data_IF_861197330452
#
_entry.id   IF_861197330452
#
_cell.length_a   1.000
_cell.length_b   1.000
_cell.length_c   1.000
_cell.angle_alpha   90.00
_cell.angle_beta   90.00
_cell.angle_gamma   90.00
#
_symmetry.space_group_name_H-M   'P 1'
#
loop_
_entity.id
_entity.type
_entity.pdbx_description
1 polymer ?
#
# COMPACT_ATOMS: atom_id res chain seq x y z
N UNK A 1 5.98 9.57 15.05
CA UNK A 1 5.66 8.47 14.25
C UNK A 1 5.27 8.62 13.03
N UNK A 2 5.01 7.69 12.29
CA UNK A 2 5.37 7.80 10.82
C UNK A 2 3.87 8.60 10.55
N UNK A 3 3.17 9.22 9.77
CA UNK A 3 1.62 9.02 9.85
C UNK A 3 1.27 8.34 8.70
N UNK A 4 -0.15 7.56 8.43
CA UNK A 4 -0.69 6.48 7.81
C UNK A 4 -1.56 7.32 6.52
N UNK A 5 -1.80 6.77 5.66
CA UNK A 5 -3.36 6.90 4.31
C UNK A 5 -4.05 5.32 5.00
N UNK A 6 -5.43 5.90 4.61
CA UNK A 6 -6.29 4.68 4.26
C UNK A 6 -5.95 4.80 2.75
N UNK A 7 -5.73 2.98 2.25
CA UNK A 7 -5.52 2.44 1.19
C UNK A 7 -6.63 1.41 0.97
N UNK A 8 -8.03 2.35 0.20
CA UNK A 8 -9.01 1.19 -0.40
C UNK A 8 -8.93 0.79 -1.62
N UNK A 9 -9.66 -0.46 -1.77
CA UNK A 9 -10.05 -1.12 -2.55
C UNK A 9 -11.58 -1.67 -2.70
N UNK A 10 -11.88 -2.41 -3.64
CA UNK A 10 -12.54 -3.62 -4.06
C UNK A 10 -12.16 -4.80 -4.85
N UNK A 11 -12.29 -6.04 -4.24
CA UNK A 11 -11.81 -7.08 -4.70
C UNK A 11 -12.39 -7.55 -5.43
N UNK A 12 -12.70 -7.74 -7.16
CA UNK A 12 -12.84 -8.53 -7.63
C UNK A 12 -12.13 -9.73 -8.71
N UNK A 13 -13.14 -11.05 -8.71
CA UNK A 13 -12.54 -11.63 -9.80
C UNK A 13 -12.57 -11.71 -10.92
N UNK A 14 -12.23 -12.94 -11.94
CA UNK A 14 -12.03 -12.66 -13.31
C UNK A 14 -13.42 -12.22 -14.11
N UNK A 15 -14.61 -12.95 -13.38
CA UNK A 15 -15.62 -12.81 -13.91
C UNK A 15 -16.53 -11.59 -13.50
N UNK A 16 -15.61 -10.35 -12.70
CA UNK A 16 -16.35 -9.15 -11.71
C UNK A 16 -16.82 -9.53 -10.92
N UNK A 17 -17.29 -10.81 -10.52
CA UNK A 17 -17.73 -11.24 -9.34
C UNK A 17 -16.94 -10.77 -7.74
N UNK A 18 -17.45 -9.99 -6.85
CA UNK A 18 -16.53 -9.67 -5.59
C UNK A 18 -16.67 -11.00 -5.18
N UNK A 19 -14.87 -10.84 -4.21
CA UNK A 19 -14.86 -12.13 -3.79
C UNK A 19 -14.86 -11.25 -2.21
N UNK A 20 -15.71 -12.14 -2.09
CA UNK A 20 -16.18 -12.07 -0.31
C UNK A 20 -15.39 -12.59 0.42
N UNK A 21 -15.14 -11.79 1.59
CA UNK A 21 -14.09 -12.89 2.89
C UNK A 21 -12.99 -13.75 2.65
N UNK A 22 -12.32 -12.56 1.15
CA UNK A 22 -10.92 -13.04 0.80
C UNK A 22 -9.75 -12.13 1.83
N UNK A 23 -8.81 -12.38 1.12
CA UNK A 23 -7.45 -11.92 2.54
C UNK A 23 -7.17 -10.61 1.33
N UNK A 24 -6.51 -9.17 2.00
CA UNK A 24 -5.82 -8.13 1.20
C UNK A 24 -4.50 -8.39 2.35
N UNK A 25 -3.06 -8.38 1.99
CA UNK A 25 -1.72 -8.19 2.55
C UNK A 25 -1.27 -7.20 1.94
N UNK A 26 -1.16 -6.04 2.80
CA UNK A 26 0.12 -5.45 2.08
C UNK A 26 1.22 -5.47 2.81
N UNK A 27 2.22 -5.23 2.20
CA UNK A 27 3.66 -5.52 2.96
C UNK A 27 4.79 -4.41 2.12
N UNK A 28 5.53 -3.71 3.35
CA UNK A 28 6.16 -3.15 3.10
C UNK A 28 7.67 -3.58 2.89
N UNK A 29 8.32 -3.34 1.75
CA UNK A 29 9.26 -3.34 1.73
C UNK A 29 10.75 -2.66 1.73
N UNK A 30 11.76 -2.78 2.34
CA UNK A 30 13.11 -1.86 2.52
C UNK A 30 12.99 -1.85 3.70
N UNK A 31 13.76 -0.74 4.09
CA UNK A 31 13.92 -0.17 5.81
C UNK A 31 14.16 1.49 5.52
N UNK A 32 13.93 2.81 5.92
CA UNK A 32 13.72 3.95 5.74
C UNK A 32 14.02 4.54 7.13
N UNK A 33 14.68 5.36 7.24
CA UNK A 33 14.53 6.55 8.48
C UNK A 33 13.70 7.57 8.52
N UNK A 34 12.92 7.92 10.00
CA UNK A 34 11.67 8.43 9.65
C UNK A 34 12.06 9.90 10.69
N UNK A 35 10.89 10.72 11.33
CA UNK A 35 11.00 12.12 11.93
C UNK A 35 11.68 11.45 13.29
N UNK A 36 12.78 12.09 13.63
CA UNK A 36 12.83 11.67 15.16
C UNK A 36 13.85 10.68 15.24
N UNK A 37 14.36 10.02 14.12
CA UNK A 37 15.26 8.80 14.17
C UNK A 37 14.57 7.56 13.96
N UNK A 38 13.69 7.43 13.96
CA UNK A 38 12.86 5.98 13.89
C UNK A 38 12.80 5.38 12.60
N UNK A 39 13.31 3.89 13.10
CA UNK A 39 13.43 3.18 12.00
C UNK A 39 13.05 2.36 11.35
N UNK A 40 11.81 2.05 10.25
CA UNK A 40 10.78 1.19 9.92
C UNK A 40 11.91 0.52 9.20
N UNK A 41 11.33 -0.64 9.36
CA UNK A 41 11.64 -2.18 8.47
C UNK A 41 10.40 -2.86 7.71
N UNK A 42 10.58 -3.88 7.35
CA UNK A 42 9.39 -4.61 6.50
C UNK A 42 8.35 -4.90 7.62
N UNK A 43 7.12 -4.28 6.98
CA UNK A 43 5.79 -4.76 7.99
C UNK A 43 5.27 -5.22 7.42
N UNK A 44 4.04 -5.93 7.68
CA UNK A 44 2.78 -6.35 7.06
C UNK A 44 1.75 -5.79 7.79
N UNK A 45 0.44 -5.42 7.06
CA UNK A 45 -0.79 -5.30 7.20
C UNK A 45 -2.21 -6.04 6.60
N UNK A 46 -2.66 -5.93 7.46
CA UNK A 46 -3.71 -7.34 6.50
C UNK A 46 -4.97 -6.93 6.66
N UNK A 47 -6.01 -6.84 6.10
CA UNK A 47 -7.70 -6.83 6.06
C UNK A 47 -8.57 -8.04 5.44
N UNK A 48 -9.66 -8.11 5.93
CA UNK A 48 -10.34 -8.80 4.81
C UNK A 48 -11.23 -8.45 4.13
N UNK A 49 -11.78 -8.88 3.35
CA UNK A 49 -12.66 -8.31 2.21
C UNK A 49 -14.48 -8.12 3.00
N UNK A 50 -15.06 -7.46 2.66
CA UNK A 50 -16.43 -7.50 3.48
C UNK A 50 -17.25 -8.55 1.86
N UNK A 51 -18.28 -8.23 1.85
CA UNK A 51 -19.35 -9.23 1.92
C UNK A 51 -19.57 -8.66 0.38
N UNK A 52 -19.16 -7.13 -0.36
CA UNK A 52 -18.94 -6.76 -1.58
C UNK A 52 -17.63 -6.56 -2.03
N UNK A 53 -16.61 -6.99 -1.95
CA UNK A 53 -15.06 -7.79 -2.08
C UNK A 53 -14.57 -6.34 -1.29
N UNK A 54 -15.21 -5.09 -0.52
CA UNK A 54 -14.89 -3.86 0.19
C UNK A 54 -13.77 -4.29 0.65
N UNK A 55 -12.44 -3.54 1.11
CA UNK A 55 -11.41 -3.77 1.82
C UNK A 55 -11.01 -2.12 2.10
N UNK A 56 -9.75 -2.15 3.12
CA UNK A 56 -9.35 -0.60 3.47
C UNK A 56 -8.17 -1.24 4.67
N UNK A 57 -6.87 -0.43 4.03
CA UNK A 57 -5.67 -0.53 4.86
C UNK A 57 -5.02 0.77 5.47
N UNK A 58 -4.92 0.64 6.51
CA UNK A 58 -4.05 2.03 7.42
C UNK A 58 -2.65 1.79 6.88
N UNK A 59 -2.00 2.34 5.69
CA UNK A 59 -0.46 2.01 5.82
C UNK A 59 0.47 3.15 6.16
N UNK A 60 1.78 3.11 6.53
CA UNK A 60 2.43 4.45 6.70
C UNK A 60 2.70 5.02 5.20
N UNK A 61 2.99 6.38 5.24
CA UNK A 61 3.51 7.08 4.36
C UNK A 61 4.46 7.04 3.78
N UNK A 62 4.88 6.07 2.96
CA UNK A 62 6.68 5.97 2.71
C UNK A 62 7.50 7.25 2.30
N UNK A 63 6.57 7.82 1.51
CA UNK A 63 6.87 9.64 1.03
C UNK A 63 8.02 10.41 2.97
N UNK A 64 7.34 10.07 3.83
CA UNK A 64 8.13 10.65 4.79
C UNK A 64 9.49 9.86 5.33
N UNK A 65 9.83 8.99 4.61
CA UNK A 65 11.20 8.38 4.67
C UNK A 65 12.33 9.37 4.01
N UNK A 66 13.53 9.61 5.29
CA UNK A 66 14.21 10.37 4.73
C UNK A 66 15.05 10.05 3.43
N UNK A 67 15.18 8.38 2.94
CA UNK A 67 15.66 8.10 1.71
C UNK A 67 14.45 8.12 0.48
N UNK A 68 13.12 7.53 0.67
CA UNK A 68 12.22 7.37 -0.11
C UNK A 68 12.61 5.98 -0.60
N UNK A 69 13.26 4.95 -0.01
CA UNK A 69 13.79 3.93 0.01
C UNK A 69 13.08 2.49 0.29
N UNK A 70 11.80 2.61 0.54
CA UNK A 70 10.85 1.81 0.92
C UNK A 70 9.23 2.23 -0.07
N UNK A 71 9.15 0.77 -0.30
CA UNK A 71 8.12 0.94 -1.19
C UNK A 71 6.62 -0.26 -0.73
N UNK A 72 5.11 -0.44 -1.60
CA UNK A 72 4.69 -1.16 -0.37
C UNK A 72 4.20 -2.51 -1.88
N UNK A 73 4.24 -3.32 -1.49
CA UNK A 73 3.33 -4.29 -2.52
C UNK A 73 1.80 -4.49 -1.59
N UNK A 74 0.44 -4.55 -2.58
CA UNK A 74 -0.30 -5.03 -2.12
C UNK A 74 -1.08 -6.51 -2.82
N UNK A 75 -0.90 -7.38 -1.89
CA UNK A 75 -1.69 -8.75 -2.58
C UNK A 75 -2.59 -9.14 -2.08
N UNK A 76 -4.45 -9.90 -3.26
CA UNK A 76 -5.38 -10.00 -3.09
C UNK A 76 -5.40 -11.78 -2.77
N UNK A 77 -5.98 -12.13 -1.87
CA UNK A 77 -6.43 -13.43 -2.01
C UNK A 77 -7.62 -14.06 -1.65
N UNK A 78 -8.29 -14.85 -2.54
CA UNK A 78 -9.83 -15.49 -2.50
C UNK A 78 -10.07 -16.44 -1.24
N UNK A 79 -10.99 -16.70 -0.48
CA UNK A 79 -11.46 -17.11 0.59
C UNK A 79 -10.84 -18.99 0.57
N UNK A 80 -9.90 -19.23 -0.16
CA UNK A 80 -9.00 -20.51 -0.51
C UNK A 80 -7.54 -19.87 -0.48
N UNK A 81 -7.34 -18.95 -0.06
CA UNK A 81 -5.88 -18.71 -0.03
C UNK A 81 -5.36 -18.45 -1.38
N UNK A 82 -5.95 -18.56 -2.55
CA UNK A 82 -5.35 -18.45 -3.87
C UNK A 82 -4.82 -16.87 -4.26
N UNK A 83 -4.05 -16.77 -4.22
CA UNK A 83 -3.74 -15.10 -4.66
C UNK A 83 -4.38 -15.30 -5.95
N UNK A 84 -5.11 -13.91 -6.16
CA UNK A 84 -5.91 -13.50 -7.59
C UNK A 84 -5.53 -11.80 -7.72
N UNK A 85 -4.71 -10.61 -6.95
CA UNK A 85 -3.35 -10.10 -7.74
C UNK A 85 -2.72 -9.53 -6.81
N UNK A 86 -1.61 -8.86 -7.54
CA UNK A 86 -0.53 -8.22 -6.64
C UNK A 86 -0.54 -7.04 -7.58
N UNK A 87 -0.37 -5.31 -7.00
CA UNK A 87 0.36 -4.26 -7.41
C UNK A 87 1.38 -4.30 -6.15
N UNK A 88 2.49 -3.83 -7.31
CA UNK A 88 4.00 -3.87 -6.64
C UNK A 88 4.43 -2.42 -6.65
N UNK A 89 5.63 -1.65 -6.06
CA UNK A 89 5.94 -0.65 -6.16
C UNK A 89 5.31 0.66 -5.56
N UNK A 90 3.93 0.14 -4.62
CA UNK A 90 3.35 1.25 -4.60
C UNK A 90 4.07 2.52 -3.32
N UNK A 91 3.92 3.76 -3.44
CA UNK A 91 4.59 4.95 -3.11
C UNK A 91 3.35 5.94 -2.36
N UNK A 92 3.49 5.47 -1.39
CA UNK A 92 2.21 6.57 -0.30
C UNK A 92 3.05 8.41 -0.13
N UNK A 93 2.61 9.33 -0.87
CA UNK A 93 3.37 10.43 -0.97
C UNK A 93 2.72 10.97 0.24
N UNK A 94 1.35 11.21 0.68
CA UNK A 94 0.62 11.88 1.35
C UNK A 94 -0.41 10.95 2.72
N UNK A 95 -0.79 11.57 3.31
CA UNK A 95 -1.51 10.85 4.15
C UNK A 95 -2.96 10.72 3.53
N UNK A 96 -3.23 11.26 2.38
CA UNK A 96 -4.74 11.84 1.98
C UNK A 96 -5.07 9.97 1.33
N UNK A 97 -6.38 10.03 1.60
CA UNK A 97 -6.94 8.81 1.40
C UNK A 97 -7.12 8.54 -0.21
N UNK A 98 -6.33 7.54 -0.52
CA UNK A 98 -6.32 6.37 -1.91
C UNK A 98 -6.87 5.21 -2.00
N UNK A 99 -7.69 5.37 -3.17
CA UNK A 99 -7.66 4.21 -4.21
C UNK A 99 -6.81 3.11 -4.56
N UNK A 100 -6.36 2.38 -4.17
CA UNK A 100 -5.24 1.26 -5.02
C UNK A 100 -5.33 1.88 -6.57
N UNK A 101 -6.36 1.59 -7.26
CA UNK A 101 -5.74 1.94 -8.45
C UNK A 101 -5.65 3.16 -8.99
N UNK A 102 -6.01 4.18 -8.28
CA UNK A 102 -5.02 5.52 -8.02
C UNK A 102 -3.77 5.62 -7.99
N UNK A 103 -3.46 5.25 -6.62
CA UNK A 103 -2.13 4.44 -5.92
C UNK A 103 -1.44 3.99 -7.27
N UNK A 104 -1.50 3.09 -7.79
CA UNK A 104 -0.97 2.53 -9.07
C UNK A 104 -0.38 3.73 -10.08
N UNK A 105 -1.41 4.42 -10.42
CA UNK A 105 -1.07 5.25 -11.73
C UNK A 105 -0.05 6.69 -11.10
N UNK A 106 0.00 6.96 -9.67
CA UNK A 106 0.64 7.79 -9.13
C UNK A 106 1.74 7.28 -8.74
N UNK A 107 2.24 6.29 -8.09
CA UNK A 107 3.22 6.17 -7.68
C UNK A 107 4.98 6.03 -8.00
N UNK A 108 5.30 6.09 -9.55
CA UNK A 108 6.10 6.12 -9.81
C UNK A 108 5.99 8.11 -10.03
N UNK A 109 5.46 8.27 -10.32
CA UNK A 109 6.04 9.96 -10.03
C UNK A 109 5.91 10.50 -8.64
N UNK A 110 4.67 9.77 -7.69
CA UNK A 110 5.22 10.51 -6.43
C UNK A 110 6.69 9.68 -5.84
N UNK A 111 7.33 8.33 -6.27
CA UNK A 111 8.69 8.59 -5.71
C UNK A 111 10.13 8.87 -6.53
N UNK A 112 10.07 9.76 -7.75
CA UNK A 112 10.14 10.52 -8.28
C UNK A 112 10.45 11.83 -7.34
N UNK A 113 9.17 12.19 -7.16
CA UNK A 113 9.35 13.64 -6.58
C UNK A 113 9.80 13.65 -5.45
N UNK A 114 9.44 12.76 -4.71
CA UNK A 114 10.35 12.19 -3.63
C UNK A 114 11.80 12.31 -3.17
N UNK A 115 12.29 11.64 -4.35
CA UNK A 115 13.74 11.49 -4.76
C UNK A 115 14.64 12.71 -4.65
N UNK A 116 13.91 13.79 -5.47
CA UNK A 116 14.09 14.81 -6.25
C UNK A 116 14.21 15.57 -5.17
N UNK A 117 13.51 15.83 -4.02
CA UNK A 117 13.10 16.46 -2.71
C UNK A 117 14.06 16.39 -1.73
N UNK A 118 14.31 15.23 -1.54
CA UNK A 118 15.48 14.75 -0.64
C UNK A 118 16.79 15.05 -0.93
N UNK A 119 17.16 14.70 -2.37
CA UNK A 119 18.22 15.58 -3.03
C UNK A 119 18.94 17.06 -3.09
N UNK A 120 17.95 17.96 -2.22
CA UNK A 120 18.28 19.64 -2.56
C UNK A 120 18.53 19.78 -1.10
#
# INVERSE_FOLDING_TARGET
MPNKATVRGVLLDATLAPVAFGKIVATLHGSDVFDGGVRVVTQKVEATTGAQGEWSLELIVNGEGEAGSTTWTVEGYNQYVVKVFEAKALFLASALAVTLGDLERMSAQNLRAAREAGAA
#
